data_IF_009074662230
#
_entry.id   IF_009074662230
#
_cell.length_a   1.000
_cell.length_b   1.000
_cell.length_c   1.000
_cell.angle_alpha   90.00
_cell.angle_beta   90.00
_cell.angle_gamma   90.00
#
_symmetry.space_group_name_H-M   'P 1'
#
loop_
_entity.id
_entity.type
_entity.pdbx_description
1 polymer ?
#
# COMPACT_ATOMS: atom_id res chain seq x y z
N UNK A 1 13.99 -24.81 11.63
CA UNK A 1 13.53 -25.78 12.68
C UNK A 1 12.17 -26.47 13.30
N UNK A 2 11.47 -25.36 12.85
CA UNK A 2 10.18 -25.06 13.06
C UNK A 2 9.20 -26.61 12.09
N UNK A 3 9.21 -26.82 10.71
CA UNK A 3 9.31 -27.47 9.74
C UNK A 3 9.84 -29.05 10.37
N UNK A 4 10.64 -29.07 10.39
CA UNK A 4 11.75 -30.44 11.36
C UNK A 4 10.74 -30.86 12.12
N UNK A 5 10.67 -30.32 13.11
CA UNK A 5 9.80 -30.71 14.44
C UNK A 5 8.26 -30.61 14.16
N UNK A 6 7.60 -30.36 13.41
CA UNK A 6 6.10 -30.80 12.41
C UNK A 6 6.33 -32.02 12.40
N UNK A 7 7.35 -32.37 11.09
CA UNK A 7 8.03 -34.03 11.04
C UNK A 7 8.00 -34.78 12.11
N UNK A 8 8.54 -34.53 12.87
CA UNK A 8 8.98 -35.12 14.21
C UNK A 8 7.82 -35.60 15.38
N UNK A 9 7.37 -34.79 15.46
CA UNK A 9 5.95 -34.41 16.44
C UNK A 9 5.02 -35.47 15.46
N UNK A 10 5.07 -35.95 14.17
CA UNK A 10 4.06 -36.76 13.49
C UNK A 10 4.85 -38.01 13.50
N UNK A 11 5.85 -38.31 13.74
CA UNK A 11 6.28 -39.78 13.99
C UNK A 11 6.15 -40.38 15.31
N UNK A 12 6.34 -38.96 16.27
CA UNK A 12 5.94 -39.45 17.65
C UNK A 12 4.27 -39.76 17.77
N UNK A 13 3.72 -39.82 16.85
CA UNK A 13 2.13 -40.59 16.82
C UNK A 13 2.55 -41.59 15.74
N UNK A 14 3.39 -42.18 15.28
CA UNK A 14 3.59 -43.24 14.23
C UNK A 14 3.28 -44.57 15.59
N UNK A 15 2.97 -45.79 15.11
CA UNK A 15 2.94 -46.63 16.40
C UNK A 15 4.41 -47.69 15.93
N UNK A 16 5.02 -47.18 15.51
CA UNK A 16 6.45 -47.93 15.42
C UNK A 16 7.74 -47.11 16.13
N UNK A 17 8.21 -47.99 17.08
CA UNK A 17 9.04 -47.42 18.07
C UNK A 17 10.79 -47.06 17.64
N UNK A 18 10.33 -47.34 16.59
CA UNK A 18 12.25 -47.40 15.99
C UNK A 18 11.71 -45.60 15.23
N UNK A 19 10.77 -45.06 14.76
CA UNK A 19 10.49 -44.27 14.29
C UNK A 19 10.26 -43.25 15.55
N UNK A 20 9.39 -43.56 16.48
CA UNK A 20 9.51 -42.68 17.89
C UNK A 20 10.88 -42.36 18.57
N UNK A 21 11.23 -43.15 18.31
CA UNK A 21 13.40 -42.99 18.92
C UNK A 21 14.01 -42.27 18.04
N UNK A 22 13.74 -42.03 17.09
CA UNK A 22 14.10 -41.14 16.16
C UNK A 22 13.41 -39.75 16.05
N UNK A 23 12.54 -40.04 16.22
CA UNK A 23 12.00 -38.02 16.45
C UNK A 23 12.17 -37.52 17.31
N UNK A 24 12.23 -38.48 18.47
CA UNK A 24 12.45 -38.14 19.91
C UNK A 24 14.45 -37.40 19.81
N UNK A 25 15.00 -38.23 19.25
CA UNK A 25 16.67 -37.76 19.20
C UNK A 25 16.65 -36.31 18.24
N UNK A 26 15.71 -36.56 16.98
CA UNK A 26 16.08 -35.35 16.39
C UNK A 26 15.29 -34.17 16.70
N UNK A 27 14.67 -34.09 17.68
CA UNK A 27 13.74 -32.93 18.25
C UNK A 27 14.43 -32.39 19.46
N UNK A 28 15.25 -33.23 20.55
CA UNK A 28 15.94 -32.89 21.30
C UNK A 28 17.34 -32.35 20.93
N UNK A 29 17.43 -32.78 19.85
CA UNK A 29 18.94 -32.36 19.25
C UNK A 29 18.95 -31.40 18.29
N UNK A 30 17.79 -30.86 18.12
CA UNK A 30 16.97 -29.62 17.02
C UNK A 30 16.76 -28.48 18.68
N UNK A 31 16.39 -29.17 19.48
CA UNK A 31 16.11 -27.60 20.90
C UNK A 31 17.91 -27.70 21.05
N UNK A 32 19.11 -28.52 21.04
CA UNK A 32 20.06 -28.15 21.61
C UNK A 32 20.94 -27.36 20.66
N UNK A 33 20.57 -27.47 18.95
CA UNK A 33 21.17 -26.57 18.13
C UNK A 33 20.33 -25.08 18.21
N UNK A 34 19.11 -25.07 18.61
CA UNK A 34 18.71 -23.53 18.88
C UNK A 34 19.35 -23.24 20.35
N UNK A 35 19.62 -23.77 21.17
CA UNK A 35 20.39 -23.30 21.99
C UNK A 35 21.88 -22.92 22.41
N UNK A 36 22.23 -23.41 20.91
CA UNK A 36 23.57 -23.45 20.81
C UNK A 36 24.17 -22.19 19.41
N UNK A 37 23.17 -21.74 18.97
CA UNK A 37 22.92 -21.11 17.48
C UNK A 37 23.84 -19.76 17.68
N UNK A 38 24.68 -18.83 17.22
CA UNK A 38 24.95 -17.54 17.42
C UNK A 38 23.92 -16.75 16.55
N UNK A 39 23.14 -17.09 15.74
CA UNK A 39 21.86 -15.89 16.10
C UNK A 39 20.46 -16.21 17.27
N UNK A 40 21.27 -17.00 17.83
CA UNK A 40 20.27 -17.19 19.26
C UNK A 40 20.29 -16.02 20.07
N UNK A 41 21.82 -15.19 19.80
CA UNK A 41 22.40 -14.16 20.52
C UNK A 41 21.48 -12.93 20.16
N UNK A 42 21.17 -12.68 18.91
CA UNK A 42 20.91 -11.26 18.48
C UNK A 42 19.23 -11.42 18.52
N UNK A 43 18.56 -12.45 18.65
CA UNK A 43 16.85 -12.28 18.77
C UNK A 43 16.67 -12.99 20.14
N UNK A 44 16.55 -12.42 21.13
CA UNK A 44 16.49 -13.06 21.87
C UNK A 44 15.21 -13.19 23.00
N UNK A 45 14.29 -12.66 22.28
CA UNK A 45 12.90 -13.02 23.02
C UNK A 45 11.79 -13.87 21.86
N UNK A 46 11.93 -13.21 20.39
CA UNK A 46 11.11 -14.40 19.61
C UNK A 46 12.10 -16.02 19.48
N UNK A 47 13.50 -15.99 19.58
CA UNK A 47 13.87 -17.67 19.45
C UNK A 47 14.11 -18.07 21.14
N UNK A 48 13.60 -17.26 22.20
CA UNK A 48 13.28 -17.97 23.35
C UNK A 48 11.80 -18.18 23.78
N UNK A 49 11.17 -17.67 23.37
CA UNK A 49 9.83 -17.91 22.88
C UNK A 49 9.28 -18.99 22.23
N UNK A 50 9.92 -19.22 21.21
CA UNK A 50 10.11 -20.64 20.37
C UNK A 50 10.65 -21.47 20.41
N UNK A 51 11.65 -21.21 21.26
CA UNK A 51 12.22 -22.66 22.39
C UNK A 51 11.44 -23.25 23.46
N UNK A 52 10.89 -21.77 23.83
CA UNK A 52 9.55 -22.35 24.88
C UNK A 52 8.58 -22.96 24.35
N UNK A 53 8.05 -22.73 23.32
CA UNK A 53 6.73 -23.12 22.24
C UNK A 53 7.20 -24.83 22.43
N UNK A 54 8.70 -24.91 21.50
CA UNK A 54 9.11 -26.27 20.91
C UNK A 54 9.38 -27.15 22.20
N UNK A 55 9.87 -26.39 23.57
CA UNK A 55 9.72 -27.42 24.83
C UNK A 55 8.92 -28.09 25.04
N UNK A 56 7.51 -26.82 25.12
CA UNK A 56 6.30 -27.38 25.28
C UNK A 56 5.32 -27.84 24.67
N UNK A 57 5.22 -28.13 23.16
CA UNK A 57 5.14 -29.22 21.68
C UNK A 57 5.42 -30.36 22.40
N UNK A 58 6.80 -30.81 22.62
CA UNK A 58 7.77 -31.75 22.88
C UNK A 58 7.12 -32.60 24.16
N UNK A 59 7.06 -31.55 25.57
CA UNK A 59 6.18 -31.99 26.60
C UNK A 59 4.88 -32.68 26.01
N UNK A 60 3.91 -31.57 25.63
CA UNK A 60 3.32 -32.11 25.46
C UNK A 60 2.78 -33.65 24.33
N UNK A 61 3.52 -33.89 23.51
CA UNK A 61 3.68 -34.61 22.65
C UNK A 61 3.86 -36.06 23.38
N UNK A 62 4.78 -36.14 24.59
CA UNK A 62 5.36 -36.64 25.17
C UNK A 62 4.82 -36.84 26.43
N UNK A 63 3.84 -36.46 26.46
CA UNK A 63 3.19 -36.92 27.95
C UNK A 63 1.20 -36.89 27.84
N UNK A 64 1.26 -35.79 26.49
CA UNK A 64 -0.56 -35.75 26.60
C UNK A 64 -1.16 -36.73 25.11
N UNK A 65 -1.79 -37.95 25.32
CA UNK A 65 -2.06 -39.20 24.35
C UNK A 65 -3.62 -38.51 23.66
N UNK A 66 -3.74 -37.58 23.30
CA UNK A 66 -5.33 -37.96 22.27
C UNK A 66 -5.63 -36.25 22.04
N UNK A 67 -5.66 -35.74 20.42
CA UNK A 67 -6.31 -35.77 19.84
C UNK A 67 -6.07 -35.59 17.95
N UNK A 68 -6.76 -36.20 17.31
CA UNK A 68 -6.60 -35.77 15.58
C UNK A 68 -7.49 -35.13 15.30
N UNK A 69 -6.98 -34.11 14.49
CA UNK A 69 -7.84 -33.40 13.26
C UNK A 69 -7.12 -33.02 12.06
N UNK A 70 -5.77 -32.88 12.34
CA UNK A 70 -4.53 -32.35 11.13
C UNK A 70 -4.45 -33.19 10.05
N UNK A 71 -4.99 -33.99 9.48
CA UNK A 71 -4.27 -35.11 8.89
C UNK A 71 -4.01 -35.12 7.43
N UNK A 72 -5.04 -34.37 6.80
CA UNK A 72 -5.08 -34.19 5.49
C UNK A 72 -4.33 -33.43 4.59
N UNK A 73 -4.76 -32.16 4.56
CA UNK A 73 -3.58 -30.97 4.04
C UNK A 73 -2.28 -30.79 4.38
N UNK A 74 -1.94 -31.05 5.64
CA UNK A 74 -0.26 -31.11 6.05
C UNK A 74 1.05 -32.24 5.29
N UNK A 75 0.10 -33.10 4.97
CA UNK A 75 1.05 -34.35 4.06
C UNK A 75 1.46 -33.94 2.69
N UNK A 76 -0.01 -33.31 1.91
CA UNK A 76 0.51 -32.95 0.41
C UNK A 76 1.48 -31.38 0.49
N UNK A 77 1.19 -30.98 1.56
CA UNK A 77 1.97 -29.81 1.58
C UNK A 77 3.50 -29.84 1.83
N UNK A 78 3.94 -31.11 2.75
CA UNK A 78 5.39 -31.83 3.35
C UNK A 78 5.88 -31.88 2.24
N UNK A 79 5.03 -32.72 1.16
CA UNK A 79 5.25 -33.25 -0.07
C UNK A 79 5.69 -32.38 -1.26
N UNK A 80 5.22 -31.26 -1.30
CA UNK A 80 5.08 -30.02 -2.22
C UNK A 80 6.04 -28.96 -1.91
N UNK A 81 6.49 -29.28 -0.33
CA UNK A 81 7.62 -28.03 0.19
C UNK A 81 9.32 -29.15 -0.38
N UNK A 82 9.01 -30.58 -0.28
CA UNK A 82 10.40 -31.11 0.02
C UNK A 82 10.59 -31.01 -2.10
N UNK A 83 9.92 -30.66 -2.68
CA UNK A 83 10.27 -30.74 -3.96
C UNK A 83 9.61 -29.34 -4.82
N UNK A 84 9.45 -28.27 -4.13
CA UNK A 84 9.30 -27.27 -4.61
C UNK A 84 10.49 -26.39 -5.94
N UNK A 85 12.10 -27.05 -5.40
CA UNK A 85 12.91 -26.70 -5.84
C UNK A 85 12.96 -27.03 -7.46
N UNK A 86 12.50 -28.35 -7.96
CA UNK A 86 12.21 -28.82 -9.11
C UNK A 86 11.17 -28.42 -10.02
N UNK A 87 9.85 -27.77 -9.46
CA UNK A 87 9.62 -26.58 -10.12
C UNK A 87 10.31 -25.77 -10.95
N UNK A 88 9.57 -25.52 -12.37
CA UNK A 88 9.67 -24.34 -13.52
C UNK A 88 9.33 -23.07 -12.49
N UNK A 89 10.52 -22.23 -13.03
CA UNK A 89 10.10 -20.47 -12.06
C UNK A 89 8.88 -20.13 -12.42
N UNK A 90 8.72 -19.72 -13.52
CA UNK A 90 7.06 -19.52 -14.02
C UNK A 90 5.64 -19.86 -13.60
N UNK A 91 5.77 -22.02 -12.74
CA UNK A 91 4.71 -22.06 -12.16
C UNK A 91 4.72 -21.64 -10.44
N UNK A 92 6.17 -21.17 -9.95
CA UNK A 92 6.42 -20.60 -8.82
C UNK A 92 5.99 -19.24 -8.99
N UNK A 93 6.01 -18.52 -9.88
CA UNK A 93 5.37 -17.01 -9.90
C UNK A 93 4.03 -17.45 -9.68
N UNK A 94 3.70 -18.45 -10.75
CA UNK A 94 1.77 -18.57 -10.31
C UNK A 94 1.21 -18.97 -8.93
N UNK A 95 2.17 -20.03 -8.25
CA UNK A 95 1.95 -20.24 -7.06
C UNK A 95 2.26 -18.79 -5.81
N UNK A 96 3.47 -18.04 -6.55
CA UNK A 96 3.76 -16.63 -5.56
C UNK A 96 2.65 -16.00 -5.90
N UNK A 97 1.77 -15.60 -7.14
CA UNK A 97 0.70 -15.02 -6.82
C UNK A 97 -0.87 -14.83 -5.73
N UNK A 98 -0.54 -16.49 -5.38
CA UNK A 98 -1.96 -16.51 -4.19
C UNK A 98 -1.22 -16.27 -3.10
N UNK A 99 0.03 -16.40 -2.67
CA UNK A 99 0.64 -16.02 -1.49
C UNK A 99 0.80 -14.67 -1.24
N UNK A 100 0.44 -14.38 0.12
CA UNK A 100 0.81 -12.93 0.76
C UNK A 100 2.92 -12.96 0.61
N UNK A 101 2.97 -11.59 0.85
CA UNK A 101 4.49 -11.15 1.38
C UNK A 101 4.98 -11.98 2.01
N UNK A 102 4.61 -12.14 3.59
CA UNK A 102 4.82 -12.70 4.61
C UNK A 102 4.88 -14.41 3.94
N UNK A 103 3.95 -14.96 4.01
CA UNK A 103 4.30 -16.79 3.68
C UNK A 103 5.22 -16.68 2.65
N UNK A 104 5.44 -15.57 1.45
CA UNK A 104 6.90 -15.74 1.00
C UNK A 104 7.68 -15.60 1.40
N UNK A 105 7.70 -14.34 2.66
CA UNK A 105 9.02 -14.44 3.69
C UNK A 105 9.22 -15.90 4.42
N UNK A 106 8.52 -16.37 4.95
CA UNK A 106 8.38 -17.28 5.77
C UNK A 106 8.93 -18.64 4.81
N UNK A 107 8.53 -18.59 3.57
CA UNK A 107 9.47 -19.91 2.94
C UNK A 107 10.55 -19.75 2.80
N UNK A 108 11.01 -18.42 2.44
CA UNK A 108 12.37 -18.03 2.63
C UNK A 108 13.43 -18.57 3.75
N UNK A 109 12.68 -18.88 5.06
CA UNK A 109 13.00 -19.30 6.34
C UNK A 109 13.51 -20.67 6.86
N UNK A 110 12.58 -21.39 5.74
CA UNK A 110 12.67 -23.03 5.40
C UNK A 110 13.62 -23.68 5.26
N UNK A 111 14.49 -23.58 4.29
CA UNK A 111 16.22 -23.80 3.86
C UNK A 111 16.89 -22.82 3.36
N UNK A 112 18.37 -22.76 2.84
CA UNK A 112 18.76 -22.24 2.06
C UNK A 112 18.31 -22.09 0.50
N UNK A 113 18.00 -23.26 -0.49
CA UNK A 113 17.27 -23.10 -1.61
C UNK A 113 15.53 -22.60 -1.62
N UNK A 114 15.29 -22.23 -0.19
CA UNK A 114 13.87 -22.04 -0.31
C UNK A 114 13.63 -20.69 -0.26
N UNK A 115 15.06 -20.44 0.50
CA UNK A 115 15.69 -18.74 0.71
C UNK A 115 15.95 -17.91 -0.63
N UNK A 116 16.44 -18.94 -1.37
CA UNK A 116 16.48 -18.07 -3.06
C UNK A 116 15.64 -18.09 -3.74
N UNK A 117 14.77 -19.13 -3.85
CA UNK A 117 13.05 -19.22 -4.47
C UNK A 117 11.87 -18.07 -3.86
N UNK A 118 12.36 -17.90 -2.59
CA UNK A 118 11.45 -16.99 -1.77
C UNK A 118 12.47 -15.21 -2.80
N UNK A 119 13.26 -15.08 -2.19
CA UNK A 119 14.32 -13.82 -3.04
C UNK A 119 13.89 -13.91 -4.10
N UNK A 120 13.83 -14.93 -4.94
CA UNK A 120 13.14 -14.72 -6.52
C UNK A 120 11.55 -14.55 -6.99
N UNK A 121 11.46 -14.91 -6.16
CA UNK A 121 9.79 -14.84 -6.11
C UNK A 121 9.30 -13.08 -5.60
N UNK A 122 9.89 -12.46 -4.47
CA UNK A 122 9.57 -11.34 -4.05
C UNK A 122 10.09 -10.36 -4.72
N UNK A 123 11.58 -10.59 -5.88
CA UNK A 123 12.47 -9.35 -6.24
C UNK A 123 11.31 -9.63 -7.68
N UNK A 124 10.29 -10.75 -7.96
CA UNK A 124 9.50 -10.72 -9.36
C UNK A 124 8.15 -9.90 -9.19
N UNK A 125 7.89 -10.32 -7.99
CA UNK A 125 6.17 -10.01 -7.54
C UNK A 125 6.20 -8.26 -6.65
N UNK A 126 7.29 -8.06 -6.33
CA UNK A 126 7.06 -6.88 -4.98
C UNK A 126 8.03 -5.93 -5.30
N UNK A 127 9.23 -6.16 -6.84
CA UNK A 127 10.00 -5.49 -7.21
C UNK A 127 11.56 -5.05 -5.88
N UNK A 128 11.38 -6.28 -5.31
CA UNK A 128 11.96 -6.27 -3.49
C UNK A 128 13.34 -7.01 -4.32
N UNK A 129 14.63 -6.29 -4.07
CA UNK A 129 15.67 -7.05 -4.28
C UNK A 129 16.47 -7.37 -2.83
N UNK A 130 16.11 -8.61 -2.51
CA UNK A 130 16.69 -9.23 -1.10
C UNK A 130 18.20 -9.87 -1.56
N UNK A 131 18.53 -9.88 -2.38
CA UNK A 131 20.39 -10.60 -2.90
C UNK A 131 21.07 -9.58 -2.65
N UNK A 132 20.84 -8.73 -3.02
CA UNK A 132 21.36 -7.09 -2.29
C UNK A 132 21.92 -6.99 -0.62
N UNK A 133 21.60 -8.03 0.12
CA UNK A 133 21.41 -8.17 1.32
C UNK A 133 22.90 -7.51 2.01
N UNK A 134 23.66 -7.63 1.40
CA UNK A 134 25.20 -6.92 1.69
C UNK A 134 25.36 -5.44 1.89
N UNK A 135 24.69 -4.90 1.06
CA UNK A 135 24.37 -3.30 1.04
C UNK A 135 23.61 -2.96 2.51
N UNK A 136 22.36 -3.48 2.75
CA UNK A 136 21.42 -2.95 4.18
C UNK A 136 21.20 -3.97 5.00
N UNK A 137 22.01 -4.51 6.35
CA UNK A 137 21.15 -5.69 7.22
C UNK A 137 19.55 -4.67 7.46
N UNK A 138 19.84 -3.14 7.88
CA UNK A 138 18.50 -3.00 8.47
C UNK A 138 17.59 -3.11 7.54
N UNK A 139 17.60 -3.07 6.16
CA UNK A 139 15.99 -3.08 5.33
C UNK A 139 15.54 -4.52 5.35
N UNK A 140 16.64 -5.66 5.25
CA UNK A 140 16.29 -6.74 5.48
C UNK A 140 15.59 -6.59 6.71
N UNK A 141 15.75 -6.11 7.85
CA UNK A 141 15.23 -5.82 9.25
C UNK A 141 14.12 -5.46 9.10
N UNK A 142 13.34 -4.66 8.54
CA UNK A 142 12.57 -3.99 8.29
C UNK A 142 11.08 -4.72 7.43
N UNK A 143 12.04 -5.15 6.57
CA UNK A 143 11.19 -6.85 5.65
C UNK A 143 10.84 -7.31 6.20
N UNK A 144 11.60 -7.81 7.39
CA UNK A 144 10.76 -8.99 8.66
C UNK A 144 10.00 -8.66 9.40
N UNK A 145 10.20 -7.49 10.22
CA UNK A 145 9.05 -6.78 10.74
C UNK A 145 7.67 -6.82 10.16
N UNK A 146 7.75 -6.15 8.67
CA UNK A 146 6.59 -6.55 7.82
C UNK A 146 5.83 -7.83 7.58
N UNK A 147 7.03 -8.19 7.10
CA UNK A 147 6.44 -9.59 7.43
C UNK A 147 5.84 -10.93 8.64
N UNK A 148 6.30 -10.17 9.88
CA UNK A 148 5.83 -10.70 11.07
C UNK A 148 4.65 -10.17 11.34
N UNK A 149 4.31 -8.95 11.21
CA UNK A 149 2.82 -7.62 11.26
C UNK A 149 1.63 -8.59 10.40
N UNK A 150 2.16 -8.91 9.27
CA UNK A 150 1.60 -9.17 8.16
C UNK A 150 0.92 -10.99 8.61
N UNK A 151 1.68 -11.48 9.27
CA UNK A 151 1.12 -13.40 9.28
C UNK A 151 -0.06 -12.86 11.13
N UNK A 152 0.93 -12.30 11.84
CA UNK A 152 0.65 -11.84 13.19
C UNK A 152 -0.37 -10.98 13.52
N UNK A 153 0.03 -9.73 12.65
CA UNK A 153 -0.74 -8.53 13.31
C UNK A 153 -2.53 -8.57 12.74
N UNK A 154 -3.18 -9.41 11.97
CA UNK A 154 -4.19 -9.53 12.27
C UNK A 154 -4.81 -11.06 12.37
N UNK A 155 -5.56 -11.14 13.92
CA UNK A 155 -6.37 -12.22 13.81
C UNK A 155 -7.30 -12.12 14.12
N UNK A 156 -8.12 -12.87 13.34
CA UNK A 156 -10.05 -13.07 13.11
C UNK A 156 -10.15 -11.66 11.99
N UNK A 157 -9.67 -10.90 11.27
CA UNK A 157 -9.99 -9.72 10.81
C UNK A 157 -9.64 -8.69 12.35
N UNK A 158 -8.88 -8.82 13.34
CA UNK A 158 -9.09 -7.79 14.15
C UNK A 158 -7.43 -7.92 14.37
N UNK A 159 -6.91 -6.49 14.70
CA UNK A 159 -5.48 -5.65 14.53
C UNK A 159 -5.46 -6.22 16.15
N UNK A 160 -3.97 -6.73 16.65
CA UNK A 160 -3.69 -7.40 17.62
C UNK A 160 -2.61 -6.51 18.17
N UNK A 161 -2.79 -5.55 19.35
CA UNK A 161 -2.33 -4.93 19.77
C UNK A 161 -0.87 -5.28 20.19
N UNK A 162 -1.06 -6.18 20.85
CA UNK A 162 0.22 -6.92 21.69
C UNK A 162 1.11 -6.67 20.55
N UNK A 163 0.80 -7.73 19.30
CA UNK A 163 1.99 -7.69 18.10
C UNK A 163 2.39 -6.22 17.93
N UNK A 164 1.77 -5.62 17.52
CA UNK A 164 1.69 -3.99 17.15
C UNK A 164 3.16 -3.51 17.64
N UNK A 165 2.94 -3.59 19.12
CA UNK A 165 3.78 -3.10 19.86
C UNK A 165 4.95 -3.49 19.91
N UNK A 166 4.64 -4.85 20.13
CA UNK A 166 6.15 -6.06 20.44
C UNK A 166 6.89 -5.28 19.11
N UNK A 167 6.19 -5.54 17.69
CA UNK A 167 7.22 -5.15 16.85
C UNK A 167 7.92 -3.37 16.38
N UNK A 168 6.90 -2.51 17.13
CA UNK A 168 7.21 -1.16 17.43
C UNK A 168 8.36 -1.43 17.75
N UNK A 169 8.22 -1.97 19.09
CA UNK A 169 9.03 -1.76 19.93
C UNK A 169 10.60 -2.16 19.45
N UNK A 170 10.74 -3.21 18.82
CA UNK A 170 11.72 -3.84 18.21
C UNK A 170 12.44 -3.25 17.02
N UNK A 171 11.67 -2.50 16.51
CA UNK A 171 12.02 -1.59 15.37
C UNK A 171 12.59 -0.18 15.81
N UNK A 172 11.95 0.38 16.92
CA UNK A 172 12.70 1.62 17.46
C UNK A 172 13.86 1.08 18.24
N UNK A 173 14.29 0.29 18.86
CA UNK A 173 15.22 -0.29 19.34
C UNK A 173 16.36 -0.47 18.44
N UNK A 174 15.84 -1.17 17.67
CA UNK A 174 16.84 -1.71 16.48
C UNK A 174 17.54 -0.10 15.45
N UNK A 175 16.46 0.57 15.53
CA UNK A 175 16.77 2.03 15.09
C UNK A 175 17.60 2.68 16.12
N UNK A 176 17.61 3.14 17.40
CA UNK A 176 18.23 3.50 18.07
C UNK A 176 19.33 2.97 18.49
N UNK A 177 19.95 1.81 18.67
CA UNK A 177 20.79 0.57 18.63
C UNK A 177 21.80 0.66 17.57
N UNK A 178 21.33 1.36 16.22
CA UNK A 178 22.18 1.54 14.86
C UNK A 178 22.32 2.98 14.60
N UNK A 179 22.43 4.05 15.96
CA UNK A 179 22.56 5.51 15.59
C UNK A 179 23.87 5.70 16.04
N UNK A 180 24.96 6.43 15.98
CA UNK A 180 26.15 6.31 16.08
C UNK A 180 26.51 7.51 17.69
N UNK A 181 26.56 6.62 18.59
CA UNK A 181 27.08 7.14 19.90
C UNK A 181 28.43 8.07 19.82
N UNK A 182 28.82 7.74 18.40
CA UNK A 182 30.72 8.29 18.24
C UNK A 182 30.84 8.42 16.85
N UNK A 183 30.75 9.57 16.29
CA UNK A 183 31.14 9.36 14.79
C UNK A 183 31.45 8.96 13.83
N UNK A 184 31.47 7.38 14.25
CA UNK A 184 32.24 6.61 13.14
C UNK A 184 31.36 5.38 12.36
N UNK A 185 29.84 5.65 12.80
CA UNK A 185 28.80 4.77 12.33
C UNK A 185 28.67 5.69 11.00
N UNK A 186 28.06 4.66 9.74
CA UNK A 186 27.60 5.47 8.59
C UNK A 186 25.67 6.06 8.60
N UNK A 187 25.49 5.99 9.67
CA UNK A 187 23.72 5.98 9.58
C UNK A 187 23.26 7.00 10.18
N UNK A 188 22.62 8.50 9.55
CA UNK A 188 21.60 8.89 10.54
C UNK A 188 20.54 8.64 10.73
N UNK A 189 19.98 9.03 12.35
CA UNK A 189 18.81 9.11 12.17
C UNK A 189 17.42 9.20 11.26
N UNK A 190 17.55 10.53 10.06
CA UNK A 190 16.91 10.20 8.85
C UNK A 190 17.22 9.24 8.29
N UNK A 191 18.06 8.52 7.73
CA UNK A 191 18.34 7.62 6.96
C UNK A 191 17.88 6.63 7.23
N UNK A 192 17.74 5.91 8.72
CA UNK A 192 16.99 4.67 8.87
C UNK A 192 15.46 4.57 9.07
N UNK A 193 15.12 6.01 9.68
CA UNK A 193 13.55 6.08 9.41
C UNK A 193 13.50 6.25 7.84
N UNK A 194 13.66 7.36 6.98
CA UNK A 194 13.21 7.40 5.48
C UNK A 194 13.64 5.81 4.94
N UNK A 195 14.96 4.74 5.26
CA UNK A 195 14.22 3.79 4.59
C UNK A 195 13.28 2.67 5.23
N UNK A 196 12.97 2.91 6.54
CA UNK A 196 11.85 2.18 7.25
C UNK A 196 10.57 2.56 6.55
N UNK A 197 10.17 4.30 6.15
CA UNK A 197 8.76 4.55 5.85
C UNK A 197 8.94 3.79 4.45
N UNK A 198 10.18 4.33 3.57
CA UNK A 198 10.44 3.74 2.25
C UNK A 198 9.36 2.50 2.10
N UNK A 199 9.83 1.11 3.09
CA UNK A 199 9.52 -0.28 2.48
C UNK A 199 8.48 -0.27 3.67
N UNK A 200 7.60 0.66 4.43
CA UNK A 200 6.56 0.23 4.96
C UNK A 200 5.11 0.78 3.92
N UNK A 201 5.42 2.00 3.52
CA UNK A 201 4.88 2.28 2.38
C UNK A 201 4.52 1.44 0.90
N UNK A 202 6.05 0.79 0.43
CA UNK A 202 6.19 0.09 -0.67
C UNK A 202 4.91 -1.04 -0.11
N UNK A 203 5.07 -1.69 1.16
CA UNK A 203 4.41 -3.03 1.31
C UNK A 203 3.03 -2.47 1.43
N UNK A 204 2.56 -1.31 1.79
CA UNK A 204 1.32 -1.13 2.26
C UNK A 204 0.59 -0.82 0.83
N UNK A 205 1.45 0.03 -0.45
CA UNK A 205 0.79 0.13 -1.88
C UNK A 205 0.72 -1.40 -2.38
N UNK A 206 1.57 -2.34 -2.23
CA UNK A 206 1.02 -3.13 -2.68
C UNK A 206 0.23 -4.92 -2.37
N UNK A 207 -0.65 -4.42 -1.34
CA UNK A 207 -1.55 -4.59 -0.68
C UNK A 207 -2.88 -4.94 -1.28
N UNK A 208 -3.33 -6.42 -1.98
CA UNK A 208 -4.06 -6.45 -2.63
C UNK A 208 -5.68 -6.05 -1.88
N UNK A 209 -5.49 -6.29 -0.36
CA UNK A 209 -6.39 -5.65 0.17
C UNK A 209 -7.29 -4.60 0.17
N UNK A 210 -6.39 -3.41 -0.27
CA UNK A 210 -6.47 -1.94 -0.43
C UNK A 210 -7.62 -2.05 -1.44
N UNK A 211 -7.31 -2.88 -2.46
CA UNK A 211 -7.68 -2.57 -3.56
C UNK A 211 -9.33 -3.54 -3.90
N UNK A 212 -9.84 -4.62 -2.95
CA UNK A 212 -11.01 -4.88 -2.80
C UNK A 212 -12.07 -3.53 -2.81
N UNK A 213 -12.01 -3.23 -4.21
CA UNK A 213 -13.46 -2.55 -4.44
C UNK A 213 -14.66 -3.03 -3.93
N UNK A 214 -15.41 -2.70 -2.94
CA UNK A 214 -16.75 -3.05 -2.96
C UNK A 214 -17.22 -3.76 -4.18
N UNK A 215 -18.06 -5.05 -4.25
CA UNK A 215 -18.24 -5.86 -5.36
C UNK A 215 -19.00 -4.71 -6.38
N UNK A 216 -18.80 -4.26 -7.16
CA UNK A 216 -20.06 -3.84 -7.92
C UNK A 216 -21.16 -4.43 -7.93
N UNK A 217 -22.29 -3.52 -7.47
CA UNK A 217 -23.69 -3.79 -7.10
C UNK A 217 -24.05 -4.05 -8.25
N UNK A 218 -24.30 -5.78 -9.04
CA UNK A 218 -24.94 -5.93 -10.08
C UNK A 218 -26.24 -4.93 -10.03
N UNK A 219 -26.37 -4.02 -10.45
CA UNK A 219 -27.43 -3.29 -10.96
C UNK A 219 -28.35 -4.61 -11.79
N UNK A 220 -28.91 -5.75 -11.22
CA UNK A 220 -30.12 -5.67 -12.44
C UNK A 220 -31.54 -4.60 -11.83
N UNK A 221 -31.22 -3.40 -12.44
CA UNK A 221 -32.00 -2.84 -12.62
C UNK A 221 -33.36 -3.00 -13.41
N UNK A 222 -34.76 -3.83 -11.90
CA UNK A 222 -36.20 -3.67 -12.09
C UNK A 222 -36.29 -1.90 -12.28
N UNK A 223 -37.09 -1.21 -13.09
CA UNK A 223 -37.34 -0.06 -12.92
C UNK A 223 -38.75 0.49 -12.04
N UNK A 224 -38.71 -0.64 -11.11
CA UNK A 224 -39.88 0.19 -9.97
C UNK A 224 -39.21 0.28 -8.71
N UNK A 225 -38.05 -0.46 -8.22
CA UNK A 225 -38.01 -0.28 -6.99
C UNK A 225 -36.98 1.05 -6.67
N UNK A 226 -36.73 2.07 -7.46
CA UNK A 226 -35.60 2.77 -7.85
C UNK A 226 -35.51 3.96 -6.57
N UNK A 227 -36.97 4.29 -6.41
CA UNK A 227 -37.11 5.02 -5.17
C UNK A 227 -36.60 4.72 -3.68
N UNK A 228 -37.13 3.54 -3.68
CA UNK A 228 -36.85 2.79 -1.90
C UNK A 228 -35.35 2.35 -2.12
N UNK A 229 -35.09 1.70 -3.21
CA UNK A 229 -33.56 1.30 -3.12
C UNK A 229 -32.47 2.57 -3.04
N UNK A 230 -32.82 3.89 -3.49
CA UNK A 230 -32.34 5.02 -3.52
C UNK A 230 -31.69 5.56 -2.12
N UNK A 231 -32.94 5.35 -1.05
CA UNK A 231 -32.79 5.28 0.51
C UNK A 231 -31.97 4.76 1.06
N UNK A 232 -32.26 3.59 0.40
CA UNK A 232 -31.18 2.31 1.34
C UNK A 232 -29.75 2.30 0.64
N UNK A 233 -29.85 2.81 -0.54
CA UNK A 233 -28.33 2.93 -0.49
C UNK A 233 -27.68 4.01 -0.58
N UNK A 234 -28.70 4.88 -0.29
CA UNK A 234 -28.07 6.39 0.63
C UNK A 234 -27.27 5.83 2.12
N UNK A 235 -28.48 5.12 2.49
CA UNK A 235 -27.91 4.51 4.62
C UNK A 235 -27.18 3.33 4.18
N UNK A 236 -26.85 2.82 3.20
CA UNK A 236 -25.44 1.16 3.05
C UNK A 236 -24.77 2.00 2.27
N UNK A 237 -24.59 2.79 1.39
CA UNK A 237 -23.39 3.38 1.64
C UNK A 237 -22.51 4.44 2.66
N UNK A 238 -23.86 4.93 2.77
CA UNK A 238 -22.89 5.15 4.40
C UNK A 238 -22.17 4.82 5.06
N UNK A 239 -22.42 3.67 5.13
CA UNK A 239 -22.14 2.58 6.24
C UNK A 239 -20.96 1.53 6.13
N UNK A 240 -21.49 1.11 4.58
CA UNK A 240 -20.22 -0.25 3.71
C UNK A 240 -19.10 0.58 3.49
N UNK A 241 -18.89 2.39 3.53
CA UNK A 241 -17.78 2.89 3.27
C UNK A 241 -16.86 3.51 4.10
N UNK A 242 -16.72 2.66 5.55
CA UNK A 242 -15.69 2.87 6.24
C UNK A 242 -14.11 2.16 5.80
N UNK A 243 -13.74 2.73 5.22
CA UNK A 243 -12.19 1.97 4.60
C UNK A 243 -11.55 1.06 5.59
N UNK A 244 -11.69 1.51 7.16
CA UNK A 244 -11.91 0.77 8.03
C UNK A 244 -12.11 -0.53 8.30
N UNK A 245 -13.31 -0.48 7.73
CA UNK A 245 -13.96 -1.77 8.01
C UNK A 245 -13.69 -3.00 7.72
N UNK A 246 -12.72 -2.90 6.72
CA UNK A 246 -11.77 -3.71 6.09
C UNK A 246 -10.24 -3.74 6.71
N UNK A 247 -10.05 -4.49 7.83
CA UNK A 247 -8.86 -4.76 8.05
C UNK A 247 -7.74 -5.06 7.18
N UNK A 248 -7.47 -3.97 6.43
CA UNK A 248 -6.15 -4.55 5.33
C UNK A 248 -4.95 -4.11 5.62
N UNK A 249 -4.00 -5.04 5.27
CA UNK A 249 -2.54 -4.37 5.94
C UNK A 249 -2.11 -3.55 5.53
N UNK A 250 -2.92 -2.30 4.51
CA UNK A 250 -2.75 -1.08 4.74
C UNK A 250 -2.79 -0.26 5.67
N UNK A 251 -4.16 -0.80 6.25
CA UNK A 251 -4.56 0.00 7.64
C UNK A 251 -3.54 -0.83 8.96
N UNK A 252 -3.06 -1.97 9.00
CA UNK A 252 -2.49 -2.65 9.37
C UNK A 252 -0.94 -1.60 10.00
N UNK A 253 -0.21 -1.14 8.89
CA UNK A 253 0.71 -0.42 8.35
C UNK A 253 0.43 1.04 8.81
N UNK A 254 -0.47 1.50 8.56
CA UNK A 254 -0.99 2.76 9.81
C UNK A 254 -1.38 3.03 10.84
N UNK A 255 -1.54 2.17 11.47
CA UNK A 255 -1.90 1.56 13.24
C UNK A 255 -0.13 1.61 13.21
N UNK A 256 0.62 0.64 13.03
CA UNK A 256 2.29 0.39 13.10
C UNK A 256 3.04 1.64 12.87
N UNK A 257 2.69 2.66 11.98
CA UNK A 257 3.42 3.64 11.92
C UNK A 257 3.12 4.69 13.05
N UNK A 258 2.00 4.85 13.42
CA UNK A 258 0.93 5.70 14.45
C UNK A 258 2.17 5.33 15.74
N UNK A 259 2.14 4.28 15.87
CA UNK A 259 2.92 3.87 17.51
C UNK A 259 4.08 3.63 17.57
N UNK A 260 4.56 3.46 16.05
CA UNK A 260 6.07 3.24 16.07
C UNK A 260 6.53 5.22 16.46
N UNK A 261 6.24 6.08 15.57
CA UNK A 261 6.38 7.39 15.85
C UNK A 261 6.11 7.83 17.40
N UNK A 262 5.38 7.40 18.11
CA UNK A 262 4.89 7.38 19.38
C UNK A 262 6.21 7.03 20.19
N UNK A 263 6.87 6.04 19.82
CA UNK A 263 8.03 5.12 20.80
C UNK A 263 9.16 5.99 20.46
N UNK A 264 9.32 6.28 19.10
CA UNK A 264 10.55 7.46 18.51
C UNK A 264 10.52 8.63 19.27
N UNK A 265 9.23 9.12 19.15
CA UNK A 265 9.17 10.68 20.11
C UNK A 265 9.51 10.59 21.54
N UNK A 266 9.11 9.32 22.33
CA UNK A 266 9.57 8.85 23.67
C UNK A 266 11.21 8.51 23.71
N UNK A 267 11.62 7.65 22.61
CA UNK A 267 13.25 7.44 22.89
C UNK A 267 14.11 8.71 22.13
N UNK A 268 13.57 9.41 21.41
CA UNK A 268 14.02 10.36 20.76
C UNK A 268 14.39 11.85 21.30
N UNK A 269 13.54 12.13 22.39
CA UNK A 269 12.53 13.67 23.08
C UNK A 269 13.48 14.59 22.71
N UNK A 270 14.84 14.89 22.25
CA UNK A 270 16.14 15.95 21.57
C UNK A 270 16.09 16.14 20.56
N UNK A 271 16.28 14.83 19.97
CA UNK A 271 17.22 14.95 18.69
C UNK A 271 16.44 14.65 17.33
N UNK A 272 15.46 14.27 18.28
CA UNK A 272 13.60 14.15 16.90
C UNK A 272 13.17 15.42 17.01
N UNK A 273 13.09 15.89 15.74
CA UNK A 273 12.14 16.42 15.83
C UNK A 273 10.70 15.81 15.05
N UNK A 274 9.50 16.13 15.85
CA UNK A 274 8.34 15.76 15.10
C UNK A 274 7.88 16.30 13.55
N UNK A 275 8.61 17.31 13.24
CA UNK A 275 8.94 17.71 12.21
C UNK A 275 9.65 16.97 10.99
N UNK A 276 10.66 16.53 11.61
CA UNK A 276 11.76 15.06 10.27
C UNK A 276 10.66 14.41 10.28
N UNK A 277 10.05 13.14 11.23
CA UNK A 277 9.35 12.12 10.87
C UNK A 277 8.55 12.63 9.72
N UNK A 278 7.31 14.01 10.07
CA UNK A 278 6.14 14.45 9.15
C UNK A 278 7.13 14.91 7.98
N UNK A 279 8.15 15.86 7.81
CA UNK A 279 8.95 16.34 6.72
C UNK A 279 9.11 14.46 5.29
N UNK A 280 10.20 13.90 6.32
CA UNK A 280 9.96 12.65 5.56
C UNK A 280 8.74 11.54 5.28
N UNK A 281 8.13 11.46 5.86
CA UNK A 281 6.68 11.05 5.29
C UNK A 281 5.86 11.71 3.70
N UNK A 282 5.90 13.00 4.11
CA UNK A 282 5.12 14.00 3.16
C UNK A 282 5.99 13.87 1.92
N UNK A 283 7.95 13.66 2.05
CA UNK A 283 8.73 13.50 0.71
C UNK A 283 8.24 12.29 0.35
N UNK A 284 8.24 10.63 0.89
CA UNK A 284 7.98 9.38 0.39
C UNK A 284 6.34 9.60 0.10
N UNK A 285 5.62 10.48 0.27
CA UNK A 285 4.16 10.65 -0.23
C UNK A 285 3.98 11.07 -1.84
N UNK A 286 4.98 12.19 -1.73
CA UNK A 286 5.10 13.21 -2.99
C UNK A 286 6.02 12.24 -4.14
N UNK A 287 6.82 11.35 -3.46
CA UNK A 287 7.96 10.42 -4.17
C UNK A 287 7.00 9.21 -4.93
N UNK A 288 5.94 8.78 -4.11
CA UNK A 288 5.31 7.58 -4.99
C UNK A 288 4.23 8.39 -5.54
N UNK A 289 3.45 9.59 -5.10
CA UNK A 289 2.46 10.23 -6.47
C UNK A 289 3.47 10.42 -7.85
N UNK A 290 4.69 10.73 -7.45
CA UNK A 290 5.69 11.10 -8.48
C UNK A 290 5.42 10.07 -9.55
N UNK A 291 6.08 9.35 -9.08
CA UNK A 291 5.90 7.62 -9.75
C UNK A 291 5.03 7.53 -10.70
N UNK A 292 3.50 7.59 -9.83
CA UNK A 292 2.42 7.12 -10.54
C UNK A 292 1.79 8.11 -11.28
N UNK A 293 2.55 9.45 -10.92
CA UNK A 293 2.30 10.07 -12.29
C UNK A 293 3.05 9.85 -13.44
N UNK A 294 4.21 9.93 -13.05
CA UNK A 294 5.30 9.39 -14.49
C UNK A 294 4.37 8.32 -15.06
N UNK A 295 3.99 7.20 -14.52
CA UNK A 295 3.64 6.06 -15.49
C UNK A 295 2.18 6.56 -15.90
N UNK A 296 1.38 7.50 -15.28
CA UNK A 296 0.10 7.64 -16.21
C UNK A 296 0.45 8.33 -17.35
N UNK A 297 1.34 9.66 -16.89
CA UNK A 297 1.75 10.41 -18.11
C UNK A 297 2.49 9.71 -19.32
N UNK A 298 3.44 8.63 -18.93
CA UNK A 298 4.17 7.84 -19.98
C UNK A 298 3.21 6.85 -20.68
N UNK A 299 2.15 6.53 -19.78
CA UNK A 299 0.68 5.90 -20.41
C UNK A 299 0.13 6.62 -21.38
N UNK A 300 -0.20 7.69 -21.00
CA UNK A 300 -1.21 8.85 -22.18
C UNK A 300 -0.46 9.19 -23.08
N UNK A 301 0.95 9.33 -23.46
CA UNK A 301 1.98 9.77 -24.00
C UNK A 301 1.97 8.58 -25.41
N UNK A 302 2.33 7.05 -24.79
CA UNK A 302 2.48 6.34 -25.42
C UNK A 302 0.67 5.95 -26.28
N UNK A 303 -0.21 6.37 -25.33
CA UNK A 303 -1.67 6.18 -25.92
C UNK A 303 -1.57 7.14 -27.20
N UNK A 304 -1.60 8.33 -27.27
CA UNK A 304 -1.84 9.40 -28.04
C UNK A 304 -1.41 9.16 -29.49
N UNK A 305 0.02 8.35 -29.72
CA UNK A 305 1.12 7.99 -30.62
C UNK A 305 0.28 6.95 -30.93
N UNK A 306 -0.52 5.67 -30.95
CA UNK A 306 -0.89 4.99 -31.53
C UNK A 306 -2.35 5.07 -32.31
N UNK A 307 -2.29 4.81 -33.71
CA UNK A 307 -4.41 5.01 -34.11
C UNK A 307 -5.07 4.13 -33.53
N UNK A 308 -6.17 4.54 -33.04
CA UNK A 308 -7.83 4.53 -32.65
C UNK A 308 -8.00 3.28 -32.47
N UNK A 309 -7.12 1.89 -32.91
CA UNK A 309 -7.54 0.45 -32.89
C UNK A 309 -7.50 -0.14 -31.32
N UNK A 310 -7.25 0.69 -30.26
CA UNK A 310 -7.39 0.02 -28.83
C UNK A 310 -7.75 0.51 -28.28
N UNK A 311 -8.78 0.30 -27.42
CA UNK A 311 -10.01 0.30 -26.45
C UNK A 311 -8.99 1.51 -25.40
N UNK A 312 -9.31 2.46 -25.36
CA UNK A 312 -9.35 3.49 -23.91
C UNK A 312 -9.40 3.08 -22.72
N UNK A 313 -8.20 2.46 -22.17
CA UNK A 313 -8.38 1.96 -20.44
C UNK A 313 -7.74 2.60 -19.98
N UNK A 314 -8.96 3.55 -19.34
CA UNK A 314 -8.63 4.01 -18.18
C UNK A 314 -8.58 3.62 -16.87
N UNK A 315 -9.30 2.19 -16.53
CA UNK A 315 -8.84 1.62 -15.20
C UNK A 315 -7.43 1.00 -15.16
N UNK A 316 -7.04 0.82 -16.25
CA UNK A 316 -5.68 0.53 -16.11
C UNK A 316 -4.35 1.71 -15.52
N UNK A 317 -4.80 2.36 -16.07
CA UNK A 317 -3.54 3.71 -16.02
C UNK A 317 -3.97 4.46 -14.68
N UNK A 318 -5.52 4.46 -14.08
CA UNK A 318 -5.55 5.24 -13.18
C UNK A 318 -5.45 3.91 -11.90
N UNK A 319 -5.04 2.88 -12.08
CA UNK A 319 -5.47 1.46 -10.98
C UNK A 319 -4.58 2.28 -10.14
N UNK A 320 -2.93 2.47 -10.13
CA UNK A 320 -2.31 3.40 -8.77
C UNK A 320 -2.50 4.43 -8.07
N UNK A 321 -3.12 4.99 -8.92
CA UNK A 321 -3.21 6.32 -8.58
C UNK A 321 -4.99 6.12 -7.23
N UNK A 322 -5.45 5.59 -7.49
CA UNK A 322 -6.57 5.34 -6.98
C UNK A 322 -5.88 4.61 -5.50
N UNK A 323 -4.88 3.61 -5.60
CA UNK A 323 -4.55 3.30 -4.34
C UNK A 323 -4.36 3.77 -3.30
N UNK A 324 -2.71 4.67 -4.17
CA UNK A 324 -2.51 6.01 -3.25
C UNK A 324 -3.03 6.86 -2.96
N UNK A 325 -4.55 7.02 -3.55
CA UNK A 325 -5.70 8.21 -3.35
C UNK A 325 -6.36 7.15 -1.81
N UNK A 326 -6.74 5.50 -2.05
CA UNK A 326 -6.95 5.32 -0.83
C UNK A 326 -6.50 5.27 0.75
N UNK A 327 -4.70 4.97 0.51
CA UNK A 327 -3.70 5.08 1.51
C UNK A 327 -3.23 6.45 1.75
N UNK A 328 -3.58 7.31 1.40
CA UNK A 328 -3.42 8.91 1.48
C UNK A 328 -4.58 9.01 2.48
N UNK A 329 -5.76 9.06 1.89
CA UNK A 329 -6.47 9.14 2.90
C UNK A 329 -6.84 8.69 4.21
N UNK A 330 -6.74 7.27 3.94
CA UNK A 330 -6.44 6.14 5.22
C UNK A 330 -6.03 7.25 6.36
N UNK A 331 -4.50 7.74 5.77
CA UNK A 331 -3.60 8.24 6.80
C UNK A 331 -4.27 10.06 7.27
N UNK A 332 -5.03 10.71 6.35
CA UNK A 332 -5.68 11.43 6.49
C UNK A 332 -6.53 11.38 7.60
N UNK A 333 -7.15 10.27 7.98
CA UNK A 333 -8.47 9.87 8.97
C UNK A 333 -7.28 9.46 10.11
N UNK A 334 -6.29 9.28 10.22
CA UNK A 334 -5.51 9.07 11.27
C UNK A 334 -4.79 10.55 11.57
N UNK A 335 -4.02 10.43 12.81
CA UNK A 335 -3.11 11.30 13.47
C UNK A 335 -1.92 11.91 12.66
N UNK A 336 -1.92 10.93 11.47
CA UNK A 336 -0.11 11.22 10.63
C UNK A 336 -0.17 12.37 9.99
N UNK A 337 -1.13 12.85 9.38
CA UNK A 337 -1.22 14.03 9.02
C UNK A 337 -2.31 15.13 9.29
N UNK A 338 -1.51 16.12 9.21
CA UNK A 338 -2.66 17.56 9.47
C UNK A 338 -3.47 17.93 8.73
N UNK A 339 -4.65 18.32 8.95
CA UNK A 339 -5.39 19.05 8.27
C UNK A 339 -4.82 20.04 6.85
N UNK A 340 -3.80 20.94 7.24
CA UNK A 340 -2.89 21.46 6.59
C UNK A 340 -2.46 20.80 5.43
N UNK A 341 -0.97 20.17 6.23
CA UNK A 341 -0.58 19.06 4.86
C UNK A 341 -1.31 18.12 4.11
N UNK A 342 -2.69 17.87 4.38
CA UNK A 342 -3.69 17.61 3.28
C UNK A 342 -4.24 18.57 2.09
N UNK A 343 -4.17 19.81 2.53
CA UNK A 343 -4.70 21.23 1.43
C UNK A 343 -3.55 21.64 0.69
N UNK A 344 -2.18 21.42 1.53
CA UNK A 344 -0.94 21.93 1.26
C UNK A 344 -0.51 21.09 0.21
N UNK A 345 -0.68 19.46 0.40
CA UNK A 345 -0.37 18.50 -0.58
C UNK A 345 -0.91 18.60 -2.10
N UNK A 346 -2.72 18.68 -1.66
CA UNK A 346 -3.54 18.71 -2.55
C UNK A 346 -3.06 19.75 -4.01
N UNK A 347 -3.04 21.08 -2.95
CA UNK A 347 -2.55 21.85 -3.86
C UNK A 347 -1.18 21.69 -4.79
N UNK A 348 -0.34 21.46 -4.10
CA UNK A 348 0.95 21.35 -4.83
C UNK A 348 1.19 20.17 -5.64
N UNK A 349 1.43 19.03 -4.97
CA UNK A 349 1.01 17.58 -5.56
C UNK A 349 -0.22 16.89 -6.41
N UNK A 350 -1.19 17.02 -5.81
CA UNK A 350 -2.77 16.12 -6.72
C UNK A 350 -2.95 17.49 -7.81
N UNK A 351 -3.10 18.72 -7.98
CA UNK A 351 -3.16 19.09 -9.07
C UNK A 351 -2.44 19.59 -10.23
N UNK A 352 -1.01 18.91 -10.02
CA UNK A 352 0.02 18.40 -11.01
C UNK A 352 -0.11 17.19 -11.64
N UNK A 353 -0.69 15.95 -10.66
CA UNK A 353 -1.00 14.80 -11.39
C UNK A 353 -1.61 14.54 -12.85
N UNK A 354 -2.70 15.14 -13.14
CA UNK A 354 -3.44 15.37 -14.66
C UNK A 354 -2.61 15.82 -15.83
N UNK A 355 -2.91 15.14 -17.00
CA UNK A 355 -1.97 15.66 -18.01
C UNK A 355 -2.82 17.01 -18.40
N UNK A 356 -4.07 16.51 -18.84
CA UNK A 356 -5.01 18.01 -18.72
C UNK A 356 -5.65 18.92 -17.77
N UNK A 357 -5.49 20.18 -18.02
CA UNK A 357 -6.04 21.02 -16.76
C UNK A 357 -7.56 21.14 -17.43
N UNK A 358 -7.94 22.02 -16.10
CA UNK A 358 -9.51 22.24 -16.36
C UNK A 358 -9.84 23.18 -17.71
N UNK A 359 -8.76 24.28 -17.51
CA UNK A 359 -9.38 25.38 -18.73
C UNK A 359 -8.89 24.67 -20.11
N UNK A 360 -7.91 23.18 -20.47
CA UNK A 360 -7.51 22.98 -21.58
C UNK A 360 -8.82 22.77 -22.44
N UNK A 361 -9.88 22.49 -22.10
CA UNK A 361 -11.26 22.38 -23.34
C UNK A 361 -12.27 23.79 -22.73
N UNK A 362 -13.08 24.54 -23.58
CA UNK A 362 -13.95 25.26 -24.04
C UNK A 362 -14.92 24.92 -24.86
N UNK A 363 -16.21 25.38 -24.94
CA UNK A 363 -17.02 25.03 -25.46
C UNK A 363 -17.62 26.67 -25.92
N UNK A 364 -18.37 26.39 -27.16
CA UNK A 364 -18.47 28.09 -27.96
C UNK A 364 -20.16 27.43 -28.46
N UNK A 365 -20.96 27.99 -28.08
CA UNK A 365 -22.54 27.74 -28.44
C UNK A 365 -22.53 28.70 -29.47
N UNK A 366 -21.89 29.96 -29.92
CA UNK A 366 -22.22 31.14 -30.92
C UNK A 366 -21.81 30.58 -32.65
N UNK A 367 -20.57 29.59 -32.12
CA UNK A 367 -20.20 28.98 -33.72
C UNK A 367 -20.87 27.07 -33.67
N UNK A 368 -22.26 27.22 -33.37
CA UNK A 368 -22.49 25.56 -33.97
C UNK A 368 -22.32 24.37 -32.35
N UNK A 369 -21.95 25.08 -31.14
CA UNK A 369 -21.11 24.20 -30.29
C UNK A 369 -19.90 23.00 -30.84
N UNK A 370 -18.80 24.38 -30.93
CA UNK A 370 -17.66 23.63 -31.10
C UNK A 370 -16.83 23.40 -29.91
N UNK A 371 -15.97 22.30 -29.79
CA UNK A 371 -15.03 22.03 -28.47
C UNK A 371 -13.58 22.87 -29.33
N UNK A 372 -13.33 23.23 -28.29
CA UNK A 372 -11.82 24.24 -28.18
C UNK A 372 -10.90 22.82 -27.64
N UNK A 373 -9.56 22.78 -27.68
CA UNK A 373 -9.00 22.45 -26.84
C UNK A 373 -7.38 23.03 -27.29
N UNK A 374 -7.27 23.93 -26.14
CA UNK A 374 -5.87 24.55 -25.88
C UNK A 374 -4.26 23.74 -26.03
N UNK A 375 -3.66 23.73 -26.84
CA UNK A 375 -2.43 23.53 -26.73
C UNK A 375 -1.19 24.17 -25.86
N UNK A 376 -0.28 23.45 -25.37
CA UNK A 376 1.02 23.57 -24.34
C UNK A 376 1.39 25.12 -25.03
N UNK A 377 1.27 25.15 -25.94
CA UNK A 377 2.51 26.04 -27.00
C UNK A 377 1.59 26.47 -28.20
N UNK A 378 0.45 27.01 -28.14
CA UNK A 378 -0.18 27.61 -29.45
C UNK A 378 -1.26 27.96 -29.31
N UNK A 379 -2.09 28.81 -30.01
CA UNK A 379 -3.06 30.10 -30.00
C UNK A 379 -4.08 28.70 -30.22
N UNK A 380 -5.36 29.10 -29.60
CA UNK A 380 -6.49 28.38 -29.64
C UNK A 380 -6.59 27.53 -30.99
N UNK A 381 -6.63 25.87 -31.22
CA UNK A 381 -6.40 25.44 -31.98
C UNK A 381 -8.14 25.18 -32.26
N UNK A 382 -9.06 25.59 -33.18
CA UNK A 382 -10.47 25.25 -33.20
C UNK A 382 -10.41 23.54 -34.02
N UNK A 383 -10.78 22.80 -32.88
CA UNK A 383 -11.75 21.32 -33.29
C UNK A 383 -12.90 21.95 -34.07
N UNK A 384 -12.46 21.82 -35.44
CA UNK A 384 -13.37 21.94 -36.24
C UNK A 384 -14.16 19.86 -36.29
N UNK A 385 -15.26 19.93 -35.63
CA UNK A 385 -16.13 18.94 -35.63
C UNK A 385 -15.52 17.45 -35.53
N UNK A 386 -16.00 17.19 -33.72
CA UNK A 386 -15.71 15.67 -33.52
C UNK A 386 -15.85 15.04 -34.25
N UNK A 387 -15.16 14.76 -35.22
CA UNK A 387 -15.39 13.44 -35.73
C UNK A 387 -14.19 12.63 -36.10
N UNK A 388 -13.85 11.56 -35.33
CA UNK A 388 -13.12 10.37 -34.96
C UNK A 388 -11.86 10.17 -36.21
N UNK A 389 -12.49 10.77 -37.56
CA UNK A 389 -11.55 10.45 -38.73
C UNK A 389 -10.19 11.67 -39.07
N UNK A 390 -11.17 12.61 -38.49
CA UNK A 390 -10.15 13.83 -39.01
C UNK A 390 -8.53 14.07 -37.73
N UNK A 391 -8.83 14.06 -36.90
CA UNK A 391 -8.04 14.51 -35.70
C UNK A 391 -7.74 13.56 -34.37
N UNK A 392 -6.89 12.35 -34.44
CA UNK A 392 -7.81 11.23 -33.44
C UNK A 392 -7.03 11.97 -31.96
N UNK A 393 -5.71 12.56 -32.45
CA UNK A 393 -5.27 12.98 -30.77
C UNK A 393 -5.83 13.89 -30.44
N UNK A 394 -6.35 15.21 -31.11
CA UNK A 394 -7.88 16.09 -30.14
C UNK A 394 -8.58 15.17 -29.93
N UNK A 395 -9.23 14.19 -30.50
CA UNK A 395 -10.39 13.87 -30.04
C UNK A 395 -10.49 13.01 -28.50
N UNK A 396 -8.55 12.18 -28.67
CA UNK A 396 -8.11 11.12 -27.66
C UNK A 396 -7.72 12.41 -26.17
N UNK A 397 -7.56 13.91 -26.79
CA UNK A 397 -7.18 14.83 -25.53
C UNK A 397 -7.97 15.29 -25.14
N UNK A 398 -9.62 15.13 -25.53
CA UNK A 398 -10.52 15.77 -24.97
C UNK A 398 -10.80 14.84 -24.61
N UNK A 399 -10.94 13.18 -24.84
CA UNK A 399 -12.01 12.33 -23.93
C UNK A 399 -10.94 11.72 -22.34
N UNK A 400 -9.57 12.23 -22.79
CA UNK A 400 -9.24 12.28 -22.02
C UNK A 400 -9.11 13.40 -20.93
N UNK A 401 -9.14 14.43 -21.14
CA UNK A 401 -9.68 15.91 -19.84
C UNK A 401 -11.04 15.36 -19.33
N UNK A 402 -12.25 15.07 -20.23
CA UNK A 402 -13.48 14.78 -19.43
C UNK A 402 -13.26 13.45 -18.10
N UNK A 403 -12.36 12.12 -18.31
CA UNK A 403 -12.22 11.34 -17.24
C UNK A 403 -11.02 11.97 -16.41
N UNK A 404 -10.27 12.60 -16.49
CA UNK A 404 -9.58 13.21 -15.95
C UNK A 404 -10.33 14.93 -15.13
N UNK A 405 -11.01 15.15 -15.65
CA UNK A 405 -12.17 15.89 -14.54
C UNK A 405 -12.87 15.30 -13.74
N UNK A 406 -13.50 14.47 -14.35
CA UNK A 406 -14.39 13.47 -13.33
C UNK A 406 -13.29 12.39 -12.00
N UNK A 407 -11.88 12.45 -12.58
CA UNK A 407 -10.73 11.91 -11.62
C UNK A 407 -10.60 12.33 -10.55
N UNK A 408 -10.09 13.93 -10.80
CA UNK A 408 -9.92 14.82 -10.29
C UNK A 408 -11.18 15.13 -9.18
N UNK A 409 -12.57 15.28 -9.43
CA UNK A 409 -13.86 15.76 -8.77
C UNK A 409 -13.61 14.45 -7.35
N UNK A 410 -13.47 13.58 -8.04
CA UNK A 410 -13.19 12.06 -7.69
C UNK A 410 -12.31 12.17 -6.32
N UNK A 411 -10.80 12.77 -6.47
CA UNK A 411 -9.79 12.39 -5.64
C UNK A 411 -10.68 13.78 -4.64
N UNK A 412 -10.25 14.76 -5.12
CA UNK A 412 -10.96 15.74 -3.95
C UNK A 412 -11.96 15.96 -3.11
N UNK A 413 -13.04 15.18 -3.52
CA UNK A 413 -14.14 14.89 -2.83
C UNK A 413 -13.81 14.14 -1.82
N UNK A 414 -13.05 12.86 -1.94
CA UNK A 414 -12.52 11.67 -1.03
C UNK A 414 -11.51 12.57 -0.03
N UNK A 415 -10.46 12.80 -0.63
CA UNK A 415 -9.86 13.91 0.48
C UNK A 415 -10.72 14.69 1.49
N UNK A 416 -11.59 15.69 0.76
CA UNK A 416 -12.29 16.44 1.59
C UNK A 416 -13.32 15.61 2.58
N UNK A 417 -13.94 14.75 2.37
CA UNK A 417 -14.21 13.97 3.35
C UNK A 417 -13.83 12.96 4.43
N UNK A 418 -12.48 12.94 3.88
CA UNK A 418 -11.39 12.21 4.97
C UNK A 418 -11.01 13.84 5.93
N UNK A 419 -11.00 14.44 5.52
CA UNK A 419 -10.70 15.46 6.14
C UNK A 419 -11.55 16.38 6.95
N UNK A 420 -13.02 16.39 6.66
CA UNK A 420 -13.92 16.69 7.38
C UNK A 420 -14.13 15.69 8.32
N UNK A 421 -14.22 14.22 8.10
CA UNK A 421 -14.32 13.60 9.21
C UNK A 421 -13.53 13.41 10.37
N UNK A 422 -12.00 13.78 9.56
CA UNK A 422 -10.83 13.70 11.07
C UNK A 422 -11.10 15.20 11.65
N UNK A 423 -11.48 16.59 11.32
CA UNK A 423 -11.98 17.80 11.94
C UNK A 423 -13.15 17.44 12.51
N UNK A 424 -14.51 16.94 12.17
CA UNK A 424 -15.39 16.54 12.85
C UNK A 424 -15.20 15.77 14.59
N UNK A 425 -14.29 14.70 14.40
CA UNK A 425 -13.65 13.75 15.54
C UNK A 425 -13.03 14.66 16.52
N UNK A 426 -12.05 15.69 15.61
CA UNK A 426 -11.15 16.27 16.67
C UNK A 426 -12.30 17.55 17.30
N UNK A 427 -12.69 18.01 16.82
CA UNK A 427 -14.05 19.29 17.31
C UNK A 427 -13.47 20.38 16.84
N UNK A 428 -12.49 20.43 15.59
CA UNK A 428 -11.50 21.51 14.76
C UNK A 428 -12.41 21.96 13.27
N UNK A 429 -12.19 22.51 12.71
CA UNK A 429 -12.89 23.79 12.12
C UNK A 429 -11.92 23.27 10.72
N UNK A 430 -12.74 22.48 9.45
CA UNK A 430 -11.39 22.08 8.75
C UNK A 430 -11.22 23.11 8.06
N UNK A 431 -9.76 23.43 7.35
CA UNK A 431 -9.26 24.38 6.67
C UNK A 431 -8.97 23.86 5.95
N UNK A 432 -9.82 23.72 4.30
CA UNK A 432 -9.69 23.45 3.21
C UNK A 432 -9.82 24.35 2.39
N UNK A 433 -8.76 25.49 1.90
CA UNK A 433 -9.17 26.61 1.45
C UNK A 433 -8.65 26.15 -0.28
N UNK A 434 -7.21 25.32 -0.17
CA UNK A 434 -7.12 25.30 -1.56
C UNK A 434 -8.06 23.91 -1.83
N UNK A 435 -8.36 22.81 -1.48
CA UNK A 435 -9.41 21.34 -1.84
C UNK A 435 -10.56 22.34 -2.47
N UNK A 436 -11.37 22.90 -1.75
CA UNK A 436 -12.44 23.72 -2.12
C UNK A 436 -12.52 24.79 -3.49
N UNK A 437 -11.08 25.84 -3.35
CA UNK A 437 -10.96 26.08 -4.76
C UNK A 437 -10.76 25.14 -5.99
N UNK A 438 -10.15 23.86 -5.60
CA UNK A 438 -9.73 23.73 -6.83
C UNK A 438 -10.77 22.73 -7.06
N UNK A 439 -11.89 22.01 -6.20
CA UNK A 439 -13.55 21.93 -6.76
C UNK A 439 -14.37 22.92 -7.39
N UNK A 440 -13.91 24.01 -7.04
CA UNK A 440 -15.03 25.21 -7.85
C UNK A 440 -14.56 25.47 -9.05
N UNK A 441 -12.48 25.01 -9.29
CA UNK A 441 -12.44 25.16 -10.92
C UNK A 441 -12.52 24.22 -11.06
N UNK A 442 -12.60 23.24 -10.86
CA UNK A 442 -12.60 21.56 -11.74
C UNK A 442 -14.48 21.63 -12.17
N UNK A 443 -15.20 22.02 -11.17
CA UNK A 443 -16.52 22.59 -11.29
C UNK A 443 -16.89 23.19 -12.66
N UNK A 444 -16.33 24.63 -12.77
CA UNK A 444 -16.56 25.81 -13.61
C UNK A 444 -16.20 25.17 -14.60
N UNK A 445 -14.76 24.49 -14.63
CA UNK A 445 -14.73 23.91 -16.10
C UNK A 445 -15.74 22.89 -17.11
N UNK A 446 -16.90 22.11 -16.50
CA UNK A 446 -18.18 21.75 -16.71
C UNK A 446 -18.87 22.24 -17.27
N UNK A 447 -18.89 23.90 -16.51
CA UNK A 447 -20.33 24.62 -16.06
C UNK A 447 -19.76 25.65 -17.88
N UNK A 448 -20.89 25.30 -18.43
CA UNK A 448 -20.86 26.11 -20.23
C UNK A 448 -20.53 27.28 -19.85
N UNK A 449 -19.34 28.12 -19.11
CA UNK A 449 -19.17 29.72 -19.72
C UNK A 449 -18.52 29.40 -20.90
N UNK A 450 -18.82 31.00 -21.22
CA UNK A 450 -18.23 31.28 -22.70
C UNK A 450 -16.83 31.78 -22.49
N UNK A 451 -16.12 31.03 -23.52
CA UNK A 451 -14.48 31.75 -23.10
C UNK A 451 -14.20 32.85 -23.05
N UNK A 452 -14.76 33.88 -23.03
CA UNK A 452 -14.92 35.53 -23.31
C UNK A 452 -14.27 35.86 -22.10
N UNK A 453 -15.14 35.59 -20.70
CA UNK A 453 -14.44 35.61 -19.19
C UNK A 453 -13.23 34.84 -18.77
N UNK A 454 -12.85 33.88 -19.50
CA UNK A 454 -11.59 32.54 -18.96
C UNK A 454 -10.74 33.42 -18.68
N UNK A 455 -9.85 34.60 -19.54
CA UNK A 455 -8.88 35.21 -19.83
C UNK A 455 -8.48 36.40 -18.32
N UNK A 456 -9.66 36.02 -17.77
CA UNK A 456 -9.54 37.23 -16.41
C UNK A 456 -9.32 36.28 -14.99
N UNK A 457 -10.30 35.41 -15.41
CA UNK A 457 -9.79 33.87 -14.38
C UNK A 457 -8.53 33.56 -14.40
N UNK A 458 -8.05 33.61 -15.33
CA UNK A 458 -7.08 32.59 -15.49
C UNK A 458 -5.88 33.35 -15.56
N UNK A 459 -5.70 34.36 -15.68
CA UNK A 459 -4.39 35.93 -14.86
C UNK A 459 -5.00 36.11 -13.37
N UNK A 460 -6.02 35.91 -12.86
CA UNK A 460 -6.25 36.17 -11.27
C UNK A 460 -5.67 34.79 -11.27
N UNK A 461 -5.41 33.31 -10.96
CA UNK A 461 -4.90 32.24 -11.20
C UNK A 461 -3.11 32.54 -11.02
N UNK A 462 -2.74 32.81 -12.34
CA UNK A 462 -1.22 33.20 -12.62
C UNK A 462 -0.47 33.75 -11.28
N UNK A 463 -1.31 34.86 -11.54
CA UNK A 463 -1.19 36.19 -10.77
C UNK A 463 -0.55 35.73 -9.23
N UNK A 464 -1.34 34.76 -8.56
CA UNK A 464 -1.63 33.86 -7.23
C UNK A 464 -0.52 32.93 -7.28
N UNK A 465 -0.50 32.08 -7.81
CA UNK A 465 1.21 30.80 -8.40
C UNK A 465 1.92 31.36 -8.02
N UNK A 466 2.21 32.88 -8.55
CA UNK A 466 3.62 33.65 -8.44
C UNK A 466 4.27 34.41 -7.53
N UNK A 467 2.61 34.59 -6.19
CA UNK A 467 3.41 35.49 -5.61
C UNK A 467 3.28 34.57 -4.20
N UNK A 468 3.50 33.38 -3.99
CA UNK A 468 4.04 32.31 -3.47
C UNK A 468 5.32 31.74 -3.50
#
# INVERSE_FOLDING_TARGET
FLFANMVYIKLLNYHDPQYQAFARRCLEQSINICKMSKAYLYDLELTRNFVSIMEQDIHNAFFYKKHSIFNSLSVLFIYFFMNIHYLPFELLQRIGDYLGFSDIWYLGTCSHKSRQIAQQIIRSKYHIDLHSSLIHPFSHFVHAAVAYLGRYGLVQNRIEPSVLQSVANHLAIAIHDRLPTSSNRAFSYDFLLNETLGILFDHALLDPTLHAAPPPLELKLRKEDLGQKLDDLQTEALDTTDPYALQSAGVLMIDFLMLLQSILEILFDQECSVDTYRLLLLFHLKRILNNVREQYHLYHTHASAYPVSEPFHMEKATYPFHQFLKFFCLMVQTDVLSPKDVDDFASEHLAQFFVTKPFDVGFSLLNEFKIFVRHPHQDLAQVNTVTQEKTPALYYLWKLWLQEIQLRQHALLVALKAMIKKCMNQGVQPSCSQITSMLKYTSLALSWIETGQYNDVEKALIARQTMI
#
